data_IF_184926610267
#
_entry.id   IF_184926610267
#
_cell.length_a   1.000
_cell.length_b   1.000
_cell.length_c   1.000
_cell.angle_alpha   90.00
_cell.angle_beta   90.00
_cell.angle_gamma   90.00
#
_symmetry.space_group_name_H-M   'P 1'
#
loop_
_entity.id
_entity.type
_entity.pdbx_description
1 polymer ?
#
# COMPACT_ATOMS: atom_id res chain seq x y z
N UNK A 1 -6.67 27.20 0.79
CA UNK A 1 -8.39 27.00 1.83
C UNK A 1 -8.67 28.08 1.71
N UNK A 2 -8.32 28.81 2.91
CA UNK A 2 -9.19 29.94 3.54
C UNK A 2 -9.47 31.11 2.64
N UNK A 3 -9.22 31.20 1.09
CA UNK A 3 -9.54 32.12 0.09
C UNK A 3 -11.24 31.59 -0.36
N UNK A 4 -11.25 30.03 -0.64
CA UNK A 4 -11.98 29.46 -1.31
C UNK A 4 -13.52 29.58 -0.76
N UNK A 5 -12.49 29.51 0.89
CA UNK A 5 -14.09 29.35 1.63
C UNK A 5 -14.66 31.48 1.74
N UNK A 6 -13.72 32.13 1.92
CA UNK A 6 -14.26 33.34 1.33
C UNK A 6 -14.80 33.69 0.55
N UNK A 7 -14.70 32.78 -0.71
CA UNK A 7 -15.49 32.97 -1.72
C UNK A 7 -16.43 32.21 -1.70
N UNK A 8 -17.34 31.44 -1.40
CA UNK A 8 -18.15 30.30 -0.84
C UNK A 8 -19.17 30.76 0.42
N UNK A 9 -18.75 31.23 1.03
CA UNK A 9 -19.74 31.54 2.52
C UNK A 9 -20.74 32.88 1.78
N UNK A 10 -21.93 32.58 2.36
CA UNK A 10 -22.66 33.71 2.22
C UNK A 10 -22.76 34.46 3.13
N UNK A 11 -22.24 34.49 4.10
CA UNK A 11 -21.88 35.60 5.42
C UNK A 11 -20.80 35.98 5.78
N UNK A 12 -20.87 37.26 7.04
CA UNK A 12 -19.48 37.57 7.64
C UNK A 12 -19.07 36.61 8.64
N UNK A 13 -18.94 35.49 9.03
CA UNK A 13 -19.01 33.90 9.50
C UNK A 13 -19.05 33.75 8.56
N UNK A 14 -17.62 32.33 8.94
CA UNK A 14 -17.45 31.15 8.22
C UNK A 14 -17.61 30.04 9.70
N UNK A 15 -19.00 29.36 9.25
CA UNK A 15 -19.74 27.83 10.05
C UNK A 15 -18.83 26.99 9.77
N UNK A 16 -18.76 26.26 11.28
CA UNK A 16 -18.16 24.84 11.02
C UNK A 16 -18.53 24.11 9.77
N UNK A 17 -19.37 23.95 9.02
CA UNK A 17 -20.31 22.80 8.56
C UNK A 17 -19.64 23.45 7.38
N UNK A 18 -19.71 24.70 6.99
CA UNK A 18 -18.77 25.40 5.78
C UNK A 18 -17.64 25.36 5.57
N UNK A 19 -16.43 25.22 6.39
CA UNK A 19 -15.30 24.60 6.81
C UNK A 19 -14.96 23.13 6.53
N UNK A 20 -16.05 22.55 6.75
CA UNK A 20 -15.96 20.41 6.86
C UNK A 20 -16.60 20.27 5.40
N UNK A 21 -17.25 21.44 4.84
CA UNK A 21 -17.75 20.69 3.23
C UNK A 21 -16.41 21.61 2.49
N UNK A 22 -15.54 22.61 2.83
CA UNK A 22 -14.79 22.83 1.86
C UNK A 22 -13.45 22.09 2.39
N UNK A 23 -13.08 21.52 3.63
CA UNK A 23 -12.61 20.24 3.29
C UNK A 23 -12.76 19.13 2.45
N UNK A 24 -14.01 18.75 2.74
CA UNK A 24 -14.97 17.48 2.46
C UNK A 24 -14.46 17.33 0.80
N UNK A 25 -13.82 18.68 -0.20
CA UNK A 25 -13.70 17.46 -1.40
C UNK A 25 -12.03 16.78 -1.51
N UNK A 26 -11.45 17.60 -0.63
CA UNK A 26 -9.57 16.50 -0.35
C UNK A 26 -9.61 15.41 0.34
N UNK A 27 -10.63 14.72 0.80
CA UNK A 27 -10.41 13.59 1.35
C UNK A 27 -11.18 12.83 0.54
N UNK A 28 -11.98 12.97 -0.76
CA UNK A 28 -12.86 12.10 -1.12
C UNK A 28 -11.95 10.91 -1.84
N UNK A 29 -10.75 11.14 -2.03
CA UNK A 29 -9.75 9.91 -2.14
C UNK A 29 -8.85 9.31 -1.80
N UNK A 30 -8.96 9.43 0.07
CA UNK A 30 -8.60 8.67 0.68
C UNK A 30 -9.36 7.86 1.87
N UNK A 31 -10.94 6.74 0.82
CA UNK A 31 -11.29 5.94 1.68
C UNK A 31 -10.13 5.21 1.69
N UNK A 32 -8.97 5.68 2.34
CA UNK A 32 -8.04 4.60 3.10
C UNK A 32 -9.03 4.35 4.49
N UNK A 33 -10.06 3.04 3.82
CA UNK A 33 -10.43 2.53 4.97
C UNK A 33 -9.54 1.93 5.67
N UNK A 34 -9.16 1.84 6.59
CA UNK A 34 -8.51 1.47 7.79
C UNK A 34 -9.07 0.20 8.15
N UNK A 35 -9.37 -0.20 7.31
CA UNK A 35 -9.18 -1.79 7.34
C UNK A 35 -7.81 -2.18 7.96
N UNK A 36 -7.59 -2.62 8.86
CA UNK A 36 -6.56 -3.47 9.33
C UNK A 36 -6.56 -4.36 7.94
N UNK A 37 -5.06 -4.16 7.41
CA UNK A 37 -4.59 -5.17 6.37
C UNK A 37 -5.65 -6.76 6.57
N UNK A 38 -6.30 -7.38 5.91
CA UNK A 38 -6.48 -8.57 6.02
C UNK A 38 -5.70 -9.65 6.19
N UNK A 39 -4.39 -9.64 6.17
CA UNK A 39 -3.35 -10.25 6.56
C UNK A 39 -2.95 -10.45 8.42
N UNK A 40 -3.98 -9.42 8.78
CA UNK A 40 -3.99 -9.32 10.57
C UNK A 40 -5.22 -10.29 11.10
N UNK A 41 -5.93 -11.09 10.02
CA UNK A 41 -7.03 -12.01 10.47
C UNK A 41 -6.80 -13.29 9.63
N UNK A 42 -5.48 -13.82 9.53
CA UNK A 42 -4.75 -14.64 9.18
C UNK A 42 -3.78 -15.13 10.21
N UNK A 43 -3.88 -16.66 10.26
CA UNK A 43 -3.35 -17.17 11.09
C UNK A 43 -1.24 -16.34 10.48
N UNK A 44 -0.28 -16.21 11.29
CA UNK A 44 0.73 -15.73 11.34
C UNK A 44 1.76 -16.26 10.20
N UNK A 45 1.66 -17.46 10.01
CA UNK A 45 2.21 -18.44 9.09
C UNK A 45 1.68 -17.72 7.65
N UNK A 46 0.68 -17.53 7.32
CA UNK A 46 0.07 -17.13 6.09
C UNK A 46 0.05 -15.89 5.87
N UNK A 47 0.06 -15.08 6.85
CA UNK A 47 0.24 -13.45 7.22
C UNK A 47 1.87 -13.68 6.60
N UNK A 48 2.73 -14.29 6.82
CA UNK A 48 4.03 -14.40 6.71
C UNK A 48 4.20 -14.46 4.83
N UNK A 49 3.58 -15.51 4.72
CA UNK A 49 3.61 -16.11 3.07
C UNK A 49 2.86 -15.07 2.28
N UNK A 50 1.95 -14.29 2.63
CA UNK A 50 1.66 -13.49 1.79
C UNK A 50 2.47 -12.04 1.55
N UNK A 51 2.98 -11.55 2.82
CA UNK A 51 3.92 -10.41 2.91
C UNK A 51 5.14 -10.88 1.91
N UNK A 52 5.84 -12.30 2.48
CA UNK A 52 6.67 -12.17 1.68
C UNK A 52 6.69 -12.70 -0.10
N UNK A 53 5.20 -13.59 -0.49
CA UNK A 53 5.00 -13.56 -1.75
C UNK A 53 4.93 -12.13 -2.26
N UNK A 54 4.25 -11.28 -1.61
CA UNK A 54 4.30 -9.54 -2.52
C UNK A 54 5.90 -9.10 -2.47
N UNK A 55 6.58 -9.14 -1.58
CA UNK A 55 7.63 -8.33 -1.50
C UNK A 55 8.72 -8.91 -2.84
N UNK A 56 8.65 -10.28 -2.52
CA UNK A 56 9.47 -10.88 -3.87
C UNK A 56 9.07 -10.68 -5.25
N UNK A 57 7.39 -10.80 -5.69
CA UNK A 57 7.14 -10.15 -6.40
C UNK A 57 8.06 -9.09 -6.91
N UNK A 58 7.93 -7.92 -6.14
CA UNK A 58 7.63 -6.57 -6.35
C UNK A 58 9.21 -6.38 -6.78
N UNK A 59 10.05 -7.01 -6.06
CA UNK A 59 11.44 -7.44 -6.70
C UNK A 59 12.03 -7.80 -7.34
N UNK A 60 11.15 -8.57 -8.36
CA UNK A 60 11.44 -9.52 -9.21
C UNK A 60 11.24 -8.67 -10.04
N UNK A 61 10.00 -8.28 -10.15
CA UNK A 61 9.66 -7.32 -11.57
C UNK A 61 10.64 -6.27 -11.86
N UNK A 62 11.20 -5.15 -10.80
CA UNK A 62 12.42 -4.98 -10.36
C UNK A 62 13.40 -4.81 -10.97
N UNK A 63 13.77 -6.64 -10.84
CA UNK A 63 15.11 -6.85 -10.89
C UNK A 63 15.25 -7.40 -12.73
N UNK A 64 13.84 -7.42 -13.46
CA UNK A 64 13.71 -7.93 -14.78
C UNK A 64 13.86 -9.80 -14.94
N UNK A 65 13.17 -10.00 -14.01
CA UNK A 65 12.86 -11.47 -13.72
C UNK A 65 13.98 -12.31 -13.20
N UNK A 66 15.41 -11.72 -13.22
CA UNK A 66 16.89 -12.60 -12.96
C UNK A 66 16.59 -12.74 -11.77
N UNK A 67 16.66 -13.79 -11.30
CA UNK A 67 16.43 -14.54 -9.91
C UNK A 67 17.90 -14.13 -9.24
N UNK A 68 18.71 -13.66 -10.08
CA UNK A 68 20.66 -13.60 -9.82
C UNK A 68 20.40 -12.58 -9.30
N UNK A 69 19.84 -11.66 -9.91
CA UNK A 69 19.78 -9.84 -9.93
C UNK A 69 18.85 -9.84 -7.96
N UNK A 70 17.72 -10.64 -8.19
CA UNK A 70 16.60 -10.79 -7.21
C UNK A 70 17.73 -11.30 -5.32
N UNK A 71 18.53 -12.46 -6.00
CA UNK A 71 19.21 -12.96 -4.71
C UNK A 71 19.92 -11.98 -4.02
N UNK A 72 20.72 -10.81 -4.82
CA UNK A 72 21.57 -10.05 -3.94
C UNK A 72 20.41 -8.41 -3.57
N UNK A 73 19.49 -9.15 -4.38
CA UNK A 73 18.50 -7.30 -3.94
C UNK A 73 18.24 -7.57 -2.45
N UNK A 74 17.62 -9.31 -2.42
CA UNK A 74 17.10 -9.15 -0.71
C UNK A 74 17.50 -9.82 0.09
N UNK A 75 19.16 -10.33 -0.72
CA UNK A 75 20.06 -10.87 0.09
C UNK A 75 20.03 -12.50 0.85
N UNK A 76 19.14 -12.69 -0.15
CA UNK A 76 19.11 -14.74 0.22
C UNK A 76 19.59 -15.04 -0.60
N UNK A 77 20.59 -16.40 -0.36
CA UNK A 77 21.13 -16.99 -1.20
C UNK A 77 20.49 -17.75 -2.32
N UNK A 78 21.12 -18.12 -3.55
CA UNK A 78 20.28 -17.77 -4.89
C UNK A 78 19.57 -19.60 -4.34
N UNK A 79 19.72 -20.64 -3.97
CA UNK A 79 19.24 -22.03 -3.81
C UNK A 79 18.40 -22.02 -2.79
N UNK A 80 18.64 -20.86 -1.87
CA UNK A 80 17.22 -21.21 -0.61
C UNK A 80 16.12 -20.22 -1.78
N UNK A 81 16.17 -18.79 -2.57
CA UNK A 81 15.29 -18.25 -3.35
C UNK A 81 14.69 -18.76 -4.28
N UNK A 82 15.28 -20.38 -4.80
CA UNK A 82 14.41 -20.87 -5.76
C UNK A 82 13.52 -21.95 -4.78
N UNK A 83 13.78 -22.43 -3.93
CA UNK A 83 13.21 -23.46 -2.97
C UNK A 83 11.92 -22.03 -2.54
N UNK A 84 11.90 -21.13 -2.11
CA UNK A 84 11.17 -19.93 -1.44
C UNK A 84 10.62 -19.56 -2.80
N UNK A 85 10.29 -19.24 -4.10
CA UNK A 85 9.53 -19.04 -5.24
C UNK A 85 8.55 -20.10 -5.48
N UNK A 86 9.04 -21.17 -5.32
CA UNK A 86 8.29 -22.60 -5.80
C UNK A 86 7.42 -22.40 -4.76
N UNK A 87 7.81 -22.21 -3.47
CA UNK A 87 7.22 -22.42 -2.23
C UNK A 87 5.49 -21.91 -2.12
N UNK A 88 5.91 -20.26 -2.83
CA UNK A 88 4.95 -19.22 -2.60
C UNK A 88 4.33 -19.36 -3.71
N UNK A 89 4.56 -20.64 -5.00
CA UNK A 89 3.50 -20.17 -6.48
C UNK A 89 3.95 -19.00 -7.25
N UNK A 90 5.35 -18.60 -6.93
CA UNK A 90 5.44 -17.89 -7.93
C UNK A 90 6.32 -18.10 -9.37
N UNK A 91 5.82 -17.14 -10.52
CA UNK A 91 6.07 -17.83 -12.28
C UNK A 91 7.14 -17.36 -12.14
N UNK A 92 8.30 -18.18 -12.34
CA UNK A 92 9.56 -17.23 -12.99
C UNK A 92 9.36 -17.11 -14.50
#
# INVERSE_FOLDING_TARGET
>A
LVQRLMILGVGEDIELEEVKSALGTVVSDMSATSTVPDFFNLPLKEARDHFEKAYLEYHFERTGGSVAKLSAAVGIERTHLYRKLHSLNIKL
#
